data_IF_837626691217
#
_entry.id   IF_837626691217
#
_cell.length_a   1.000
_cell.length_b   1.000
_cell.length_c   1.000
_cell.angle_alpha   90.00
_cell.angle_beta   90.00
_cell.angle_gamma   90.00
#
_symmetry.space_group_name_H-M   'P 1'
#
loop_
_entity.id
_entity.type
_entity.pdbx_description
1 polymer ?
#
# COMPACT_ATOMS: atom_id res chain seq x y z
N UNK A 1 -10.17 8.18 -10.18
CA UNK A 1 -9.07 7.01 -10.40
C UNK A 1 -8.94 6.27 -9.09
N UNK A 2 -8.09 5.29 -9.23
CA UNK A 2 -7.76 4.66 -7.44
C UNK A 2 -6.33 5.39 -7.34
N UNK A 3 -6.40 5.99 -5.78
CA UNK A 3 -5.25 6.24 -5.23
C UNK A 3 -4.78 5.96 -3.96
N UNK A 4 -3.81 6.14 -3.38
CA UNK A 4 -3.31 5.63 -2.27
C UNK A 4 -2.82 6.69 -1.69
N UNK A 5 -3.14 6.92 -0.24
CA UNK A 5 -2.90 8.06 0.40
C UNK A 5 -2.11 7.97 2.08
N UNK A 6 -1.14 8.56 2.39
CA UNK A 6 -0.07 8.43 3.94
C UNK A 6 -1.33 8.81 4.79
N UNK A 7 -1.74 10.16 4.72
CA UNK A 7 -2.94 10.64 5.47
C UNK A 7 -4.25 10.48 5.37
N UNK A 8 -4.82 10.28 6.30
CA UNK A 8 -6.50 9.89 6.64
C UNK A 8 -7.04 11.64 5.88
N UNK A 9 -6.36 12.77 5.46
CA UNK A 9 -7.04 13.92 4.67
C UNK A 9 -6.37 14.05 3.23
N UNK A 10 -6.24 12.36 2.73
CA UNK A 10 -6.43 12.37 1.41
C UNK A 10 -5.44 13.42 0.56
N UNK A 11 -3.96 13.60 1.34
CA UNK A 11 -3.42 14.90 0.53
C UNK A 11 -2.17 14.28 0.32
N UNK A 12 -1.42 13.34 0.73
CA UNK A 12 -0.35 12.91 1.09
C UNK A 12 -0.35 11.71 -0.05
N UNK A 13 -0.51 11.94 -1.47
CA UNK A 13 -0.92 10.92 -2.22
C UNK A 13 0.86 10.00 -2.30
N UNK A 14 0.57 8.75 -2.20
CA UNK A 14 1.92 8.22 -2.66
C UNK A 14 1.76 6.98 -4.31
N UNK A 15 0.52 7.11 -4.91
CA UNK A 15 0.13 6.17 -5.83
C UNK A 15 0.97 6.94 -7.10
N UNK A 16 1.01 8.13 -6.77
CA UNK A 16 1.14 9.05 -8.61
C UNK A 16 2.69 9.21 -8.45
N UNK A 17 3.43 8.46 -7.66
CA UNK A 17 5.20 8.66 -7.36
C UNK A 17 6.01 7.80 -6.68
N UNK A 18 4.84 6.77 -6.26
CA UNK A 18 5.32 5.74 -5.26
C UNK A 18 6.84 5.73 -4.72
N UNK A 19 7.25 5.89 -3.48
CA UNK A 19 7.27 4.85 -2.53
C UNK A 19 6.91 5.05 -0.95
N UNK A 20 5.84 4.32 -0.56
CA UNK A 20 5.94 4.43 0.78
C UNK A 20 7.64 4.28 1.53
N UNK A 21 7.78 4.93 2.57
CA UNK A 21 9.07 5.07 2.82
C UNK A 21 8.83 3.87 4.43
N UNK A 22 9.41 3.61 5.06
CA UNK A 22 10.03 3.20 5.94
C UNK A 22 11.83 2.92 6.82
N UNK A 23 11.49 3.15 8.20
CA UNK A 23 13.08 2.74 8.95
C UNK A 23 13.00 1.89 9.61
N UNK A 24 14.08 1.04 9.23
CA UNK A 24 14.53 0.08 10.30
C UNK A 24 15.54 0.00 10.55
N UNK A 25 15.62 0.59 11.94
CA UNK A 25 16.82 0.94 12.97
C UNK A 25 17.69 -0.35 13.04
N UNK A 26 17.63 -1.43 13.51
CA UNK A 26 17.89 -2.63 14.23
C UNK A 26 17.35 -3.56 12.39
N UNK A 27 18.56 -4.31 12.11
CA UNK A 27 17.60 -5.13 10.96
C UNK A 27 17.74 -6.67 11.11
N UNK A 28 16.51 -6.88 10.56
CA UNK A 28 15.36 -8.03 10.92
C UNK A 28 14.13 -7.33 11.42
N UNK A 29 14.28 -5.84 11.56
CA UNK A 29 12.98 -4.89 12.47
C UNK A 29 11.50 -4.96 11.69
N UNK A 30 10.77 -5.13 11.80
CA UNK A 30 9.23 -5.02 11.27
C UNK A 30 9.02 -3.56 11.68
N UNK A 31 8.25 -2.68 10.36
CA UNK A 31 7.41 -1.54 10.67
C UNK A 31 5.92 -1.65 9.70
N UNK A 32 5.02 -0.90 10.57
CA UNK A 32 3.91 -1.36 10.15
C UNK A 32 3.66 0.41 9.64
N UNK A 33 2.92 0.39 8.84
CA UNK A 33 2.33 2.13 8.52
C UNK A 33 0.77 1.79 7.56
N UNK A 34 0.32 2.61 8.14
CA UNK A 34 -1.72 2.82 7.98
C UNK A 34 -1.20 3.90 6.58
N UNK A 35 -2.23 3.18 5.56
CA UNK A 35 -2.53 3.93 4.32
C UNK A 35 -3.73 4.00 4.24
N UNK A 36 -4.53 4.68 3.14
CA UNK A 36 -5.63 5.35 2.78
C UNK A 36 -6.22 4.85 1.23
N UNK A 37 -6.68 4.10 0.45
CA UNK A 37 -6.83 3.92 -0.54
C UNK A 37 -8.75 3.89 -1.04
N UNK A 38 -8.49 5.52 -1.89
CA UNK A 38 -9.82 6.25 -2.06
C UNK A 38 -9.93 6.45 -3.75
N UNK A 39 -10.82 6.41 -4.00
CA UNK A 39 -11.80 6.56 -5.78
C UNK A 39 -11.14 8.46 -5.38
N UNK A 40 -10.82 9.07 -6.56
CA UNK A 40 -10.44 10.28 -6.71
C UNK A 40 -11.46 11.05 -7.35
N UNK A 41 -12.52 10.29 -8.20
CA UNK A 41 -13.11 10.27 -8.83
C UNK A 41 -14.85 10.50 -8.70
N UNK A 42 -15.42 10.74 -8.43
CA UNK A 42 -16.85 10.31 -8.00
C UNK A 42 -17.43 10.54 -9.28
N UNK A 43 -17.26 10.53 -10.53
CA UNK A 43 -18.14 9.96 -11.83
C UNK A 43 -17.73 8.62 -11.96
N UNK A 44 -16.99 8.03 -11.22
CA UNK A 44 -16.40 6.44 -11.61
C UNK A 44 -16.74 5.50 -9.90
N UNK A 45 -16.63 4.02 -10.27
CA UNK A 45 -16.79 3.39 -9.23
C UNK A 45 -15.41 1.87 -9.89
N UNK A 46 -15.18 1.35 -8.98
CA UNK A 46 -14.53 0.25 -8.83
C UNK A 46 -14.88 -0.25 -8.42
N UNK A 47 -15.01 -2.07 -8.83
CA UNK A 47 -15.15 -3.39 -8.19
C UNK A 47 -14.12 -4.57 -8.27
N UNK A 48 -14.28 -5.17 -7.58
CA UNK A 48 -13.10 -6.16 -7.43
C UNK A 48 -11.97 -5.09 -7.22
N UNK A 49 -11.53 -4.60 -6.13
CA UNK A 49 -10.03 -3.56 -6.11
C UNK A 49 -9.18 -4.50 -5.62
N UNK A 50 -8.40 -5.38 -6.12
CA UNK A 50 -7.11 -5.16 -5.30
C UNK A 50 -5.74 -4.56 -5.45
N UNK A 51 -4.92 -4.64 -4.16
CA UNK A 51 -4.08 -4.26 -3.57
C UNK A 51 -3.11 -5.29 -3.88
N UNK A 52 -1.63 -4.87 -4.53
CA UNK A 52 -0.84 -5.95 -4.57
C UNK A 52 0.32 -5.39 -4.20
N UNK A 53 1.32 -6.13 -3.25
CA UNK A 53 2.92 -5.43 -3.22
C UNK A 53 3.72 -5.37 -4.02
N UNK A 54 4.57 -4.80 -4.32
CA UNK A 54 5.65 -4.83 -5.85
C UNK A 54 6.44 -3.80 -5.23
N UNK A 55 7.83 -4.27 -5.42
CA UNK A 55 8.82 -3.65 -5.31
C UNK A 55 9.67 -3.37 -7.10
N UNK A 56 10.03 -2.77 -7.35
CA UNK A 56 10.33 -2.28 -8.97
C UNK A 56 11.66 -2.04 -8.82
N UNK A 57 12.36 -1.79 -7.90
CA UNK A 57 13.99 -1.79 -8.07
C UNK A 57 14.57 -2.68 -7.02
N UNK A 58 15.72 -3.26 -7.92
CA UNK A 58 16.61 -4.06 -7.24
C UNK A 58 16.00 -5.74 -7.39
N UNK A 59 16.96 -6.55 -6.22
CA UNK A 59 16.64 -7.72 -6.03
C UNK A 59 15.75 -7.89 -5.62
N UNK A 60 14.50 -8.19 -5.92
CA UNK A 60 12.98 -8.38 -5.96
C UNK A 60 12.86 -8.82 -4.34
N UNK A 61 12.15 -7.80 -3.32
CA UNK A 61 12.68 -7.43 -2.14
C UNK A 61 10.63 -7.60 -1.81
N UNK A 62 9.51 -7.59 -3.10
CA UNK A 62 8.25 -7.73 -2.76
C UNK A 62 8.09 -8.65 -1.48
N UNK A 63 8.67 -10.00 -0.98
CA UNK A 63 8.61 -11.14 -0.03
C UNK A 63 8.60 -10.26 1.52
N UNK A 64 9.25 -9.01 1.69
CA UNK A 64 9.34 -8.15 2.64
C UNK A 64 7.96 -7.05 3.19
N UNK A 65 6.90 -7.03 2.26
CA UNK A 65 5.89 -5.86 1.93
C UNK A 65 5.17 -7.39 2.28
N UNK A 66 3.93 -6.59 3.62
CA UNK A 66 2.81 -7.71 3.57
C UNK A 66 1.68 -6.61 4.20
N UNK A 67 0.23 -6.83 3.78
CA UNK A 67 -0.64 -6.10 3.56
C UNK A 67 -1.74 -6.48 4.44
N UNK A 68 -2.45 -5.16 5.04
CA UNK A 68 -3.59 -5.70 5.75
C UNK A 68 -5.28 -5.30 5.66
N UNK A 69 -6.26 -5.01 5.47
CA UNK A 69 -7.56 -4.21 5.91
C UNK A 69 -7.89 -4.15 7.48
N UNK A 70 -6.80 -4.86 7.60
CA UNK A 70 -7.39 -4.47 9.99
C UNK A 70 -5.84 -4.42 10.71
N UNK A 71 -4.67 -4.45 10.22
CA UNK A 71 -3.49 -4.71 10.83
C UNK A 71 -3.69 -5.71 11.58
N UNK A 72 -3.90 -6.89 11.44
CA UNK A 72 -3.68 -7.75 12.20
C UNK A 72 -3.35 -8.81 11.39
N UNK A 73 -4.38 -9.42 10.66
CA UNK A 73 -3.48 -10.69 9.76
C UNK A 73 -2.90 -10.00 8.19
N UNK A 74 -1.35 -10.55 7.71
CA UNK A 74 -0.94 -9.74 6.90
C UNK A 74 -0.74 -11.09 5.92
N UNK A 75 -0.86 -10.34 4.81
CA UNK A 75 -1.00 -11.46 3.21
C UNK A 75 -0.20 -10.37 2.17
N UNK A 76 -0.06 -11.02 1.29
CA UNK A 76 0.95 -10.04 0.04
C UNK A 76 -0.35 -9.64 -1.02
N UNK A 77 -1.44 -10.05 -1.18
CA UNK A 77 -2.43 -9.17 -1.29
C UNK A 77 -3.36 -9.22 -0.48
N UNK A 78 -4.33 -7.89 -0.63
CA UNK A 78 -5.85 -7.61 0.07
C UNK A 78 -6.73 -7.14 -1.10
N UNK A 79 -7.91 -7.42 -0.83
CA UNK A 79 -9.08 -7.47 -2.18
C UNK A 79 -10.17 -6.38 -1.19
N UNK A 80 -10.66 -5.59 -1.95
CA UNK A 80 -11.59 -4.51 -1.41
C UNK A 80 -12.86 -4.75 -2.33
N UNK A 81 -14.06 -5.12 -1.82
CA UNK A 81 -15.31 -4.97 -2.86
C UNK A 81 -15.52 -4.53 -3.49
N UNK A 82 -15.97 -3.55 -3.28
CA UNK A 82 -16.94 -2.28 -4.16
C UNK A 82 -16.24 -0.68 -3.28
N UNK A 83 -15.40 0.35 -4.08
CA UNK A 83 -14.88 1.74 -3.75
C UNK A 83 -16.24 2.74 -4.65
N UNK A 84 -17.00 3.01 -4.32
CA UNK A 84 -17.84 4.03 -5.02
C UNK A 84 -18.10 5.69 -4.54
N UNK A 85 -17.31 5.04 -3.24
CA UNK A 85 -17.24 6.74 -2.73
C UNK A 85 -15.67 7.69 -2.95
N UNK A 86 -15.64 8.54 -2.61
CA UNK A 86 -14.32 9.27 -2.27
C UNK A 86 -13.46 9.42 -0.99
N UNK A 87 -13.74 7.90 -0.46
CA UNK A 87 -13.59 8.36 0.96
C UNK A 87 -12.40 7.25 1.26
N UNK A 88 -11.60 7.37 2.68
CA UNK A 88 -10.10 6.79 2.38
C UNK A 88 -10.69 5.39 3.07
N UNK A 89 -10.70 4.54 2.34
CA UNK A 89 -10.38 2.93 2.70
C UNK A 89 -9.13 2.28 3.49
N UNK A 90 -8.98 2.59 4.80
CA UNK A 90 -7.21 2.17 5.56
C UNK A 90 -7.37 1.07 5.21
N UNK A 91 -5.96 0.80 5.23
CA UNK A 91 -5.59 -0.43 4.85
C UNK A 91 -3.94 -0.27 5.81
N UNK A 92 -3.12 -1.40 5.39
CA UNK A 92 -1.93 -1.25 6.46
C UNK A 92 -1.03 -1.74 5.59
N UNK A 93 0.11 -1.39 5.55
CA UNK A 93 1.30 -1.88 4.78
C UNK A 93 2.68 -2.43 5.55
N UNK A 94 3.10 -3.36 5.98
CA UNK A 94 4.30 -3.71 7.21
C UNK A 94 5.11 -4.01 5.74
N UNK A 95 6.42 -3.96 6.39
CA UNK A 95 7.44 -4.20 6.14
C UNK A 95 8.64 -4.51 6.69
N UNK A 96 9.17 -5.46 6.51
CA UNK A 96 9.97 -6.31 7.39
C UNK A 96 11.27 -7.04 6.89
N UNK A 97 12.41 -6.38 6.90
CA UNK A 97 13.63 -6.48 6.32
C UNK A 97 14.32 -7.64 6.93
N UNK A 98 15.04 -8.08 6.24
CA UNK A 98 16.03 -9.39 6.73
C UNK A 98 17.00 -9.21 7.63
N UNK A 99 17.32 -10.26 8.20
CA UNK A 99 18.63 -9.95 9.38
C UNK A 99 19.86 -9.55 8.79
N UNK A 100 20.48 -8.93 8.84
CA UNK A 100 21.95 -8.83 8.20
C UNK A 100 22.58 -7.53 9.03
N UNK A 101 24.19 -7.43 8.48
CA UNK A 101 24.70 -6.95 9.14
C UNK A 101 24.38 -5.43 9.18
N UNK A 102 23.66 -5.18 8.21
CA UNK A 102 23.49 -2.98 8.38
C UNK A 102 22.02 -3.03 8.59
N UNK A 103 21.78 -1.50 8.66
CA UNK A 103 20.45 -1.41 8.34
C UNK A 103 19.93 -0.97 7.15
N UNK A 104 18.63 -1.21 7.33
CA UNK A 104 17.56 -1.49 5.76
C UNK A 104 16.42 -0.80 5.68
N UNK A 105 16.35 0.75 6.16
CA UNK A 105 15.78 1.56 5.47
C UNK A 105 15.12 1.41 4.13
N UNK A 106 14.07 1.38 4.16
CA UNK A 106 13.02 0.73 2.51
C UNK A 106 12.57 3.05 2.32
N UNK A 107 13.05 3.09 1.13
CA UNK A 107 12.12 4.45 0.31
C UNK A 107 11.90 3.97 -0.37
N UNK A 108 11.51 2.95 -1.31
CA UNK A 108 11.40 2.85 -2.67
C UNK A 108 9.94 1.42 -2.66
N UNK A 109 9.34 1.48 -1.75
CA UNK A 109 7.90 0.42 -1.61
C UNK A 109 7.11 0.54 -2.77
N UNK A 110 6.21 -0.25 -3.51
CA UNK A 110 5.56 0.53 -4.51
C UNK A 110 4.12 -0.63 -3.94
N UNK A 111 2.71 -0.20 -3.81
CA UNK A 111 1.50 -0.91 -4.02
C UNK A 111 1.43 -0.60 -5.37
N UNK A 112 0.31 -1.75 -5.96
CA UNK A 112 -0.35 -1.80 -7.43
C UNK A 112 -1.53 -1.79 -6.81
N UNK A 113 -2.62 -1.23 -7.32
CA UNK A 113 -3.87 -1.32 -7.15
C UNK A 113 -4.37 -1.40 -8.78
N UNK A 114 -5.30 -2.39 -8.99
CA UNK A 114 -6.30 -2.74 -10.05
C UNK A 114 -7.31 -3.04 -9.40
N UNK A 115 -8.25 -2.37 -10.40
CA UNK A 115 -9.98 -2.62 -9.95
C UNK A 115 -10.67 -2.84 -11.55
N UNK A 116 -11.69 -2.94 -11.42
CA UNK A 116 -12.81 -2.92 -12.85
C UNK A 116 -13.28 -1.74 -12.76
N UNK A 117 -12.88 -0.52 -13.47
CA UNK A 117 -13.72 0.34 -13.81
C UNK A 117 -15.16 0.75 -14.15
N UNK A 118 -16.01 1.31 -13.87
CA UNK A 118 -16.87 1.27 -14.22
C UNK A 118 -17.36 2.74 -14.10
N UNK A 119 -18.42 3.79 -14.94
CA UNK A 119 -19.21 4.76 -15.02
C UNK A 119 -20.33 5.09 -14.28
N UNK A 120 -20.42 5.86 -13.33
CA UNK A 120 -21.49 6.20 -12.69
C UNK A 120 -22.73 6.99 -13.57
#
# INVERSE_FOLDING_TARGET
MLKISKNVGLTDIVSAGNPISSQHPISGSTETIQVYLFNDDATKRYESVTVNAIDTTGPDESNWVKLSTNGTTFTDTINFAEIKDTVGHLFYVRVTTPSVADTQNKTDIKLSVVGTEFAV
#
